data_IF_933525046612
#
_entry.id   IF_933525046612
#
_cell.length_a   1.000
_cell.length_b   1.000
_cell.length_c   1.000
_cell.angle_alpha   90.00
_cell.angle_beta   90.00
_cell.angle_gamma   90.00
#
_symmetry.space_group_name_H-M   'P 1'
#
loop_
_entity.id
_entity.type
_entity.pdbx_description
1 polymer ?
#
# COMPACT_ATOMS: atom_id res chain seq x y z
N UNK A 1 -3.41 -11.80 -13.31
CA UNK A 1 -2.11 -11.58 -13.62
C UNK A 1 -1.91 -12.04 -14.77
N UNK A 2 -1.93 -13.47 -15.17
CA UNK A 2 -1.61 -14.07 -15.97
C UNK A 2 -1.96 -13.79 -17.11
N UNK A 3 -3.80 -13.58 -16.92
CA UNK A 3 -4.56 -13.20 -17.98
C UNK A 3 -5.11 -11.79 -18.60
N UNK A 4 -4.40 -10.97 -17.39
CA UNK A 4 -4.03 -9.78 -18.37
C UNK A 4 -3.02 -9.16 -19.13
N UNK A 5 -1.75 -10.30 -18.56
CA UNK A 5 -0.41 -10.21 -19.62
C UNK A 5 -0.44 -10.68 -20.93
N UNK A 6 -1.44 -11.75 -21.02
CA UNK A 6 -1.75 -12.84 -21.92
C UNK A 6 -2.74 -11.40 -23.17
N UNK A 7 -3.79 -10.63 -22.87
CA UNK A 7 -4.08 -9.64 -23.63
C UNK A 7 -3.69 -8.72 -24.02
N UNK A 8 -2.78 -7.90 -23.31
CA UNK A 8 -1.88 -6.77 -23.47
C UNK A 8 -0.50 -7.10 -24.08
N UNK A 9 0.06 -8.22 -24.35
CA UNK A 9 0.73 -9.15 -24.78
C UNK A 9 0.31 -9.78 -26.53
N UNK A 10 -0.76 -9.69 -26.41
CA UNK A 10 -1.11 -10.50 -27.01
C UNK A 10 -2.35 -9.89 -28.44
N UNK A 11 -2.82 -9.18 -27.87
CA UNK A 11 -3.80 -8.00 -28.64
C UNK A 11 -3.54 -6.56 -28.50
N UNK A 12 -3.26 -5.96 -27.42
CA UNK A 12 -3.02 -4.15 -27.60
C UNK A 12 -1.49 -4.24 -28.01
N UNK A 13 -0.55 -4.75 -27.50
CA UNK A 13 1.20 -4.33 -27.88
C UNK A 13 2.25 -5.64 -27.32
N UNK A 14 3.11 -5.07 -27.65
CA UNK A 14 4.68 -5.84 -26.68
C UNK A 14 4.83 -5.52 -25.53
N UNK A 15 5.48 -6.92 -24.33
CA UNK A 15 6.08 -6.30 -23.35
C UNK A 15 7.20 -5.64 -23.20
N UNK A 16 7.93 -5.33 -24.75
CA UNK A 16 8.54 -4.86 -25.42
C UNK A 16 8.54 -2.92 -24.83
N UNK A 17 7.13 -3.10 -26.03
CA UNK A 17 6.42 -1.57 -25.98
C UNK A 17 6.50 -1.19 -25.04
N UNK A 18 5.79 -1.84 -23.61
CA UNK A 18 5.74 -1.20 -22.44
C UNK A 18 6.70 -1.32 -21.47
N UNK A 19 8.02 -1.79 -21.99
CA UNK A 19 9.32 -1.57 -21.89
C UNK A 19 10.05 -0.05 -21.85
N UNK A 20 9.43 0.10 -22.95
CA UNK A 20 9.77 1.20 -23.25
C UNK A 20 9.47 2.46 -23.25
N UNK A 21 8.14 2.25 -22.72
CA UNK A 21 7.28 3.72 -22.58
C UNK A 21 7.34 3.84 -20.84
N UNK A 22 6.88 2.90 -20.52
CA UNK A 22 6.49 2.52 -18.89
C UNK A 22 7.81 2.57 -17.92
N UNK A 23 9.23 1.81 -18.81
CA UNK A 23 10.45 1.52 -18.19
C UNK A 23 9.88 0.09 -17.12
N UNK A 24 10.92 -0.68 -16.32
CA UNK A 24 10.72 -1.69 -15.87
C UNK A 24 10.18 -1.82 -14.94
N UNK A 25 8.85 -1.33 -14.63
CA UNK A 25 8.15 -1.12 -13.78
C UNK A 25 7.12 -2.00 -13.90
N UNK A 26 6.75 -3.35 -12.72
CA UNK A 26 5.97 -4.51 -13.10
C UNK A 26 4.26 -4.07 -13.63
N UNK A 27 3.83 -4.91 -14.13
CA UNK A 27 2.77 -4.70 -14.81
C UNK A 27 1.51 -4.51 -13.39
N UNK A 28 1.47 -5.20 -13.16
CA UNK A 28 0.82 -5.75 -11.59
C UNK A 28 0.82 -4.35 -11.01
N UNK A 29 1.62 -3.89 -10.22
CA UNK A 29 2.16 -2.81 -9.89
C UNK A 29 1.69 -1.22 -10.66
N UNK A 30 2.21 -1.11 -11.85
CA UNK A 30 1.03 -0.04 -12.49
C UNK A 30 -0.38 0.17 -12.48
N UNK A 31 -0.71 -1.36 -12.71
CA UNK A 31 -2.58 -1.18 -12.90
C UNK A 31 -2.99 -1.21 -11.40
N UNK A 32 -2.28 -1.19 -10.20
CA UNK A 32 -2.62 -1.14 -8.60
C UNK A 32 -2.45 0.21 -8.78
N UNK A 33 -1.15 0.86 -8.85
CA UNK A 33 -1.16 2.65 -9.29
C UNK A 33 -2.18 3.53 -9.78
N UNK A 34 -2.70 2.64 -10.80
CA UNK A 34 -3.89 3.19 -11.29
C UNK A 34 -5.48 3.08 -10.88
N UNK A 35 -5.45 1.70 -10.25
CA UNK A 35 -6.83 1.03 -10.01
C UNK A 35 -7.17 1.54 -8.52
N UNK A 36 -5.87 1.68 -7.77
CA UNK A 36 -5.92 1.45 -6.19
C UNK A 36 -6.09 0.13 -5.70
N UNK A 37 -6.39 0.37 -4.25
CA UNK A 37 -6.50 -1.55 -4.09
C UNK A 37 -8.05 -1.05 -3.06
N UNK A 38 -8.83 -2.31 -3.43
CA UNK A 38 -9.91 -2.78 -2.28
C UNK A 38 -9.71 -2.26 -0.86
N UNK A 39 -11.05 -1.09 -0.54
CA UNK A 39 -11.18 -0.80 0.93
C UNK A 39 -11.38 -2.20 1.85
N UNK A 40 -12.25 -3.11 1.13
CA UNK A 40 -12.35 -4.06 2.21
C UNK A 40 -11.01 -5.14 2.72
N UNK A 41 -10.30 -5.05 0.96
CA UNK A 41 -9.21 -6.49 1.29
C UNK A 41 -7.81 -5.11 2.16
N UNK A 42 -7.80 -3.88 1.85
CA UNK A 42 -7.04 -3.05 2.94
C UNK A 42 -7.94 -3.44 4.16
N UNK A 43 -8.61 -3.15 4.98
CA UNK A 43 -9.24 -3.27 6.30
C UNK A 43 -9.17 -4.66 7.02
N UNK A 44 -8.82 -6.09 5.84
CA UNK A 44 -8.65 -7.55 6.14
C UNK A 44 -7.44 -7.11 6.59
N UNK A 45 -6.26 -7.29 5.58
CA UNK A 45 -5.12 -7.01 6.03
C UNK A 45 -4.24 -6.19 7.07
N UNK A 46 -5.17 -5.19 7.52
CA UNK A 46 -4.91 -4.44 8.73
C UNK A 46 -6.01 -4.92 9.69
N UNK A 47 -6.59 -5.88 9.87
CA UNK A 47 -7.42 -6.02 11.09
C UNK A 47 -7.08 -6.74 12.40
N UNK A 48 -5.92 -7.40 12.64
CA UNK A 48 -5.63 -7.49 13.60
C UNK A 48 -5.06 -6.43 14.18
N UNK A 49 -4.59 -5.01 13.41
CA UNK A 49 -4.08 -3.66 14.31
C UNK A 49 -5.72 -2.95 14.87
N UNK A 50 -6.49 -3.29 13.56
CA UNK A 50 -8.03 -2.34 14.02
C UNK A 50 -8.83 -3.12 14.86
N UNK A 51 -8.76 -4.28 15.03
CA UNK A 51 -9.90 -4.65 16.59
C UNK A 51 -9.20 -6.17 17.20
N UNK A 52 -7.86 -6.51 17.08
CA UNK A 52 -7.08 -7.28 18.00
C UNK A 52 -6.01 -6.69 18.84
N UNK A 53 -5.39 -5.49 18.66
CA UNK A 53 -4.07 -4.92 19.87
C UNK A 53 -4.67 -3.88 20.04
N UNK A 54 -4.68 -3.55 21.40
CA UNK A 54 -4.71 -2.30 22.23
C UNK A 54 -4.33 -0.79 21.35
N UNK A 55 -4.31 -0.38 20.31
CA UNK A 55 -4.13 0.63 19.77
C UNK A 55 -4.60 2.02 20.34
N UNK A 56 -4.20 3.06 20.75
CA UNK A 56 -5.10 3.88 20.84
C UNK A 56 -5.22 4.60 19.84
N UNK A 57 -6.55 5.62 20.09
CA UNK A 57 -6.88 6.57 19.29
C UNK A 57 -6.36 7.16 18.09
N UNK A 58 -5.17 7.41 17.90
CA UNK A 58 -4.01 7.73 17.53
C UNK A 58 -3.39 6.90 16.46
N UNK A 59 -3.00 6.05 17.16
CA UNK A 59 -2.42 4.98 16.14
C UNK A 59 -3.65 4.19 15.32
N UNK A 60 -4.82 4.24 15.78
CA UNK A 60 -5.66 3.80 14.83
C UNK A 60 -6.19 4.57 13.43
N UNK A 61 -5.86 6.54 14.12
CA UNK A 61 -5.90 7.35 12.55
C UNK A 61 -4.70 6.93 12.02
N UNK A 62 -3.91 6.75 12.54
CA UNK A 62 -2.68 6.56 11.45
C UNK A 62 -2.98 5.19 10.76
N UNK A 63 -3.37 4.50 11.31
CA UNK A 63 -3.57 3.15 10.50
C UNK A 63 -4.58 3.41 9.47
N UNK A 64 -5.52 3.90 9.73
CA UNK A 64 -6.53 4.35 8.79
C UNK A 64 -6.74 5.12 7.91
N UNK A 65 -5.33 6.42 7.72
CA UNK A 65 -4.80 6.97 7.12
C UNK A 65 -3.83 5.87 5.88
N UNK A 66 -3.15 4.86 6.71
CA UNK A 66 -2.15 4.10 6.05
C UNK A 66 -3.38 3.45 4.25
N UNK A 67 -4.25 3.10 4.77
CA UNK A 67 -5.66 1.69 4.52
C UNK A 67 -5.91 2.92 3.29
N UNK A 68 -6.30 4.64 3.89
CA UNK A 68 -6.85 5.30 2.82
C UNK A 68 -5.63 5.55 2.02
N UNK A 69 -4.41 5.67 2.15
CA UNK A 69 -3.64 6.05 1.08
C UNK A 69 -3.14 4.87 0.10
N UNK A 70 -3.19 3.68 0.31
CA UNK A 70 -3.11 2.39 -0.07
C UNK A 70 -4.23 1.88 -1.48
N UNK A 71 -5.26 2.38 -0.66
CA UNK A 71 -6.95 2.11 -1.29
C UNK A 71 -6.93 3.28 -2.73
N UNK A 72 -6.16 4.37 -2.53
CA UNK A 72 -5.90 5.40 -3.52
C UNK A 72 -4.96 5.39 -4.11
N UNK A 73 -3.83 4.88 -3.80
CA UNK A 73 -2.34 4.67 -4.66
C UNK A 73 -1.92 3.54 -4.57
N UNK A 74 -2.86 2.91 -4.28
CA UNK A 74 -2.45 1.11 -4.80
C UNK A 74 -1.28 0.00 -3.91
N UNK A 75 -0.30 0.94 -3.72
CA UNK A 75 1.20 0.73 -3.46
C UNK A 75 1.50 1.66 -2.10
N UNK A 76 2.17 1.54 -0.83
CA UNK A 76 3.00 2.81 -0.14
C UNK A 76 4.12 2.35 -0.36
N UNK A 77 5.03 2.59 -1.02
CA UNK A 77 6.74 2.60 -0.95
C UNK A 77 7.65 3.92 -0.64
N UNK A 78 7.10 4.86 -1.07
CA UNK A 78 7.89 5.75 -0.02
C UNK A 78 7.33 6.07 1.16
N UNK A 79 8.46 5.70 2.25
CA UNK A 79 7.80 5.88 3.48
C UNK A 79 7.78 7.62 4.25
N UNK A 80 8.39 8.25 3.28
CA UNK A 80 8.61 9.58 3.46
C UNK A 80 7.24 10.43 3.22
N UNK A 81 6.68 10.11 2.67
CA UNK A 81 5.19 10.45 2.65
C UNK A 81 4.27 10.39 4.41
N UNK A 82 4.47 9.67 5.22
CA UNK A 82 4.50 9.32 6.25
C UNK A 82 4.91 10.83 7.18
N UNK A 83 5.78 11.39 6.69
CA UNK A 83 6.24 12.32 7.56
C UNK A 83 5.43 13.56 7.21
N UNK A 84 4.66 13.54 6.33
CA UNK A 84 3.27 14.56 5.47
C UNK A 84 1.85 14.28 6.31
N UNK A 85 1.01 15.40 6.15
CA UNK A 85 -0.46 15.55 6.45
C UNK A 85 -1.07 14.68 5.62
N UNK A 86 -2.07 13.30 5.90
CA UNK A 86 -2.47 13.43 7.28
C UNK A 86 -1.96 13.27 8.52
N UNK A 87 -1.00 12.34 7.69
CA UNK A 87 -0.12 11.37 8.63
C UNK A 87 0.27 11.63 10.03
N UNK A 88 0.50 12.78 9.85
CA UNK A 88 1.56 13.67 11.12
C UNK A 88 0.24 14.89 11.96
N UNK A 89 -0.95 14.32 11.29
CA UNK A 89 -1.83 15.52 11.75
C UNK A 89 -2.35 14.52 13.88
N UNK A 90 -1.74 14.06 13.99
CA UNK A 90 -2.34 13.24 15.28
C UNK A 90 -0.50 13.13 16.21
N UNK A 91 0.32 13.82 15.19
CA UNK A 91 2.12 13.51 15.71
C UNK A 91 2.62 12.92 14.80
N UNK A 92 3.68 12.62 14.68
CA UNK A 92 4.79 11.64 14.20
C UNK A 92 4.47 10.26 14.17
N UNK A 93 5.42 9.13 13.57
CA UNK A 93 5.22 8.01 13.79
C UNK A 93 6.20 7.61 14.80
N UNK A 94 6.61 8.34 15.43
CA UNK A 94 8.05 7.82 16.29
C UNK A 94 7.20 8.42 17.49
N UNK A 95 5.95 9.38 17.40
CA UNK A 95 5.63 9.97 18.91
C UNK A 95 4.33 9.05 18.75
N UNK A 96 3.40 8.50 18.29
CA UNK A 96 2.45 7.68 17.96
C UNK A 96 2.76 6.45 18.62
N UNK A 97 3.86 5.44 17.98
CA UNK A 97 4.18 4.64 17.89
C UNK A 97 5.47 4.41 19.37
N UNK A 98 5.24 4.35 19.94
CA UNK A 98 6.60 4.30 21.25
C UNK A 98 6.96 2.85 21.36
N UNK A 99 6.08 2.11 20.87
CA UNK A 99 6.51 0.19 20.87
C UNK A 99 7.08 0.56 19.35
N UNK A 100 8.02 0.07 19.00
CA UNK A 100 8.59 -0.20 18.19
C UNK A 100 8.07 -1.63 17.01
N UNK A 101 7.78 -2.51 17.94
CA UNK A 101 7.46 -3.93 17.25
C UNK A 101 6.23 -3.76 16.69
N UNK A 102 4.90 -2.79 17.58
CA UNK A 102 3.72 -2.82 16.56
C UNK A 102 4.05 -1.94 15.29
N UNK A 103 4.89 -0.64 15.28
CA UNK A 103 5.08 -0.26 14.06
C UNK A 103 6.09 -1.04 13.42
N UNK A 104 6.69 -2.09 13.32
CA UNK A 104 7.41 -3.12 12.63
C UNK A 104 5.92 -4.09 12.09
N UNK A 105 5.30 -4.29 12.84
CA UNK A 105 4.31 -5.09 12.49
C UNK A 105 3.06 -4.89 10.86
N UNK A 106 2.99 -3.87 11.66
CA UNK A 106 2.18 -2.06 10.58
C UNK A 106 2.89 -2.37 9.61
N UNK A 107 4.05 -2.13 9.42
CA UNK A 107 5.15 -1.95 7.99
C UNK A 107 5.03 -3.12 7.91
N UNK A 108 5.26 -4.71 8.23
CA UNK A 108 5.08 -5.92 7.35
C UNK A 108 4.42 -6.05 6.79
N UNK A 109 2.97 -5.32 7.45
CA UNK A 109 1.90 -5.52 6.15
C UNK A 109 1.65 -4.73 5.30
N UNK A 110 2.25 -3.26 5.01
CA UNK A 110 2.32 -2.48 3.84
C UNK A 110 2.66 -3.47 2.70
N UNK A 111 4.58 -3.99 3.34
CA UNK A 111 5.66 -4.49 2.41
C UNK A 111 4.62 -6.06 1.52
N UNK A 112 3.61 -6.87 2.56
CA UNK A 112 3.38 -7.96 2.67
C UNK A 112 2.43 -7.04 0.98
N UNK A 113 1.45 -5.82 1.15
CA UNK A 113 0.36 -5.51 0.43
C UNK A 113 0.85 -4.91 -0.78
N UNK A 114 2.15 -4.56 -0.86
CA UNK A 114 3.11 -4.14 -1.95
C UNK A 114 3.67 -5.30 -2.86
N UNK A 115 4.21 -6.30 -2.18
CA UNK A 115 4.44 -7.88 -2.66
C UNK A 115 3.23 -8.17 -3.31
N UNK A 116 2.30 -8.65 -3.01
CA UNK A 116 1.11 -8.59 -3.93
C UNK A 116 0.59 -7.76 -4.86
N UNK A 117 1.35 -6.53 -5.26
CA UNK A 117 1.23 -5.97 -6.61
C UNK A 117 2.27 -6.28 -7.48
N UNK A 118 3.17 -6.88 -7.37
CA UNK A 118 4.29 -7.01 -7.89
C UNK A 118 3.97 -8.33 -8.82
#
# INVERSE_FOLDING_TARGET
MASLEEILWGEVGTKQDYELEYGTKPLGEFVREIVGLDMNAAKEAFSEYLTGTNLDSRQIYFVNQIIEYIVHNGVLKDFSVLQESPFTDQGSVVEIFTDMTVWAGIRKVIESINANAA
#
